data_IF_176146350199
#
_entry.id   IF_176146350199
#
_cell.length_a   1.000
_cell.length_b   1.000
_cell.length_c   1.000
_cell.angle_alpha   90.00
_cell.angle_beta   90.00
_cell.angle_gamma   90.00
#
_symmetry.space_group_name_H-M   'P 1'
#
loop_
_entity.id
_entity.type
_entity.pdbx_description
1 polymer ?
#
# COMPACT_ATOMS: atom_id res chain seq x y z
N UNK A 1 19.91 2.20 -29.33
CA UNK A 1 18.74 1.40 -29.28
C UNK A 1 18.76 0.87 -27.50
N UNK A 2 17.50 1.48 -26.49
CA UNK A 2 17.39 1.12 -25.16
C UNK A 2 16.92 -0.20 -25.46
N UNK A 3 17.47 -1.12 -24.03
CA UNK A 3 16.97 -2.20 -23.71
C UNK A 3 15.20 -2.16 -24.20
N UNK A 4 14.75 -3.42 -24.63
CA UNK A 4 13.11 -3.34 -24.07
C UNK A 4 12.78 -3.19 -23.10
N UNK A 5 13.51 -4.03 -21.56
CA UNK A 5 13.04 -3.35 -20.77
C UNK A 5 12.95 -2.14 -20.07
N UNK A 6 13.88 -1.39 -20.82
CA UNK A 6 13.81 0.03 -20.37
C UNK A 6 12.96 1.03 -21.43
N UNK A 7 12.69 0.19 -22.70
CA UNK A 7 11.19 0.57 -22.90
C UNK A 7 9.84 0.47 -22.57
N UNK A 8 9.97 -0.66 -22.02
CA UNK A 8 8.60 -1.08 -21.30
C UNK A 8 8.40 -0.31 -20.11
N UNK A 9 9.63 0.08 -19.14
CA UNK A 9 9.60 0.58 -17.79
C UNK A 9 9.06 1.73 -18.57
N UNK A 10 9.54 2.80 -19.52
CA UNK A 10 9.65 4.09 -19.93
C UNK A 10 7.69 4.34 -20.19
N UNK A 11 7.33 3.65 -21.10
CA UNK A 11 5.80 3.13 -21.24
C UNK A 11 4.70 3.22 -20.13
N UNK A 12 5.12 2.50 -19.33
CA UNK A 12 4.20 2.55 -17.90
C UNK A 12 4.43 3.29 -16.68
N UNK A 13 5.94 4.02 -16.88
CA UNK A 13 5.85 5.26 -16.75
C UNK A 13 5.04 6.41 -16.90
N UNK A 14 4.95 6.73 -18.50
CA UNK A 14 3.85 7.47 -18.83
C UNK A 14 2.47 7.38 -18.57
N UNK A 15 2.26 5.78 -18.76
CA UNK A 15 0.22 5.56 -18.15
C UNK A 15 0.26 5.91 -16.57
N UNK A 16 1.41 5.95 -15.57
CA UNK A 16 1.42 6.02 -14.12
C UNK A 16 1.35 7.22 -14.01
N UNK A 17 1.38 8.69 -14.85
CA UNK A 17 1.37 10.00 -15.10
C UNK A 17 1.02 10.59 -13.38
N UNK A 18 2.52 10.08 -12.34
CA UNK A 18 2.47 10.25 -11.06
C UNK A 18 4.05 10.82 -11.06
N UNK A 19 4.20 11.96 -10.25
CA UNK A 19 5.58 11.98 -9.79
C UNK A 19 5.81 10.84 -8.47
N UNK A 20 7.03 10.87 -8.69
CA UNK A 20 7.14 9.94 -7.62
C UNK A 20 6.98 10.58 -5.93
N UNK A 21 6.97 12.00 -5.86
CA UNK A 21 5.84 12.77 -4.50
C UNK A 21 4.63 12.19 -4.85
N UNK A 22 3.96 12.26 -5.73
CA UNK A 22 2.47 12.01 -5.72
C UNK A 22 2.46 10.59 -5.38
N UNK A 23 3.17 9.56 -5.93
CA UNK A 23 2.98 8.16 -5.48
C UNK A 23 3.08 8.00 -4.39
N UNK A 24 4.15 8.40 -3.20
CA UNK A 24 4.56 8.54 -2.20
C UNK A 24 3.58 8.87 -1.44
N UNK A 25 2.89 10.25 -1.86
CA UNK A 25 1.86 10.94 -0.76
C UNK A 25 0.61 9.96 -1.28
N UNK A 26 0.22 9.22 -2.29
CA UNK A 26 -0.94 8.56 -2.34
C UNK A 26 -0.73 7.27 -0.87
N UNK A 27 0.62 6.60 -1.16
CA UNK A 27 1.23 5.52 -0.27
C UNK A 27 0.60 5.74 0.86
N UNK A 28 1.13 7.07 1.56
CA UNK A 28 1.19 7.21 2.94
C UNK A 28 -0.45 7.13 3.23
N UNK A 29 -0.89 7.75 2.46
CA UNK A 29 -2.67 7.88 2.47
C UNK A 29 -3.14 6.84 2.80
N UNK A 30 -2.35 5.50 2.24
CA UNK A 30 -3.26 4.35 2.24
C UNK A 30 -3.06 3.65 3.31
N UNK A 31 -1.63 3.95 3.82
CA UNK A 31 -0.71 3.15 4.81
C UNK A 31 -1.71 3.78 6.18
N UNK A 32 -1.85 5.24 6.33
CA UNK A 32 -2.29 5.84 7.60
C UNK A 32 -4.15 5.45 7.53
N UNK A 33 -4.66 5.30 6.35
CA UNK A 33 -6.12 4.56 6.03
C UNK A 33 -5.96 3.15 7.08
N UNK A 34 -5.34 2.47 6.48
CA UNK A 34 -5.37 1.31 6.63
C UNK A 34 -4.22 0.86 8.10
N UNK A 35 -4.30 1.62 8.63
CA UNK A 35 -3.18 1.35 10.39
C UNK A 35 -4.14 1.56 11.56
N UNK A 36 -5.61 1.75 10.97
CA UNK A 36 -6.94 1.59 11.50
C UNK A 36 -7.65 1.19 11.62
N UNK A 37 -7.63 0.08 10.59
CA UNK A 37 -8.61 -1.26 10.30
C UNK A 37 -9.23 -1.75 11.16
N UNK A 38 -8.12 -2.34 12.57
CA UNK A 38 -8.24 -3.03 13.70
C UNK A 38 -9.73 -2.10 14.43
N UNK A 39 -8.97 -1.03 14.60
CA UNK A 39 -9.88 -0.19 15.12
C UNK A 39 -11.71 -0.43 14.90
N UNK A 40 -11.49 0.10 14.00
CA UNK A 40 -13.02 0.16 12.48
C UNK A 40 -13.47 -1.41 12.47
N UNK A 41 -12.81 -2.55 12.06
CA UNK A 41 -13.39 -3.46 12.55
C UNK A 41 -13.91 -4.09 13.45
N UNK A 42 -13.43 -3.93 14.68
CA UNK A 42 -14.32 -3.96 16.16
C UNK A 42 -14.98 -3.03 16.31
N UNK A 43 -15.50 -1.66 15.93
CA UNK A 43 -16.68 -0.37 15.68
C UNK A 43 -17.62 -1.42 14.71
N UNK A 44 -16.98 -2.17 13.61
CA UNK A 44 -18.35 -2.59 13.20
C UNK A 44 -18.77 -4.09 13.76
N UNK A 45 -18.41 -5.28 14.69
CA UNK A 45 -18.61 -5.99 14.95
C UNK A 45 -18.09 -6.95 15.00
N UNK A 46 -16.87 -6.98 14.04
CA UNK A 46 -16.27 -8.11 13.65
C UNK A 46 -15.64 -8.72 14.69
N UNK A 47 -15.99 -10.07 14.58
CA UNK A 47 -15.28 -10.74 15.65
C UNK A 47 -13.90 -10.58 16.26
N UNK A 48 -13.30 -10.72 17.43
CA UNK A 48 -11.53 -10.47 17.43
C UNK A 48 -11.31 -11.77 17.38
N UNK A 49 -11.53 -12.92 17.06
CA UNK A 49 -10.74 -14.18 16.00
C UNK A 49 -10.67 -13.89 14.74
N UNK A 50 -12.06 -13.26 13.90
CA UNK A 50 -11.54 -12.79 12.58
C UNK A 50 -10.58 -11.69 12.87
N UNK A 51 -10.69 -10.82 13.02
CA UNK A 51 -9.63 -9.82 13.55
C UNK A 51 -7.97 -10.10 13.70
N UNK A 52 -7.85 -10.74 14.23
CA UNK A 52 -6.69 -11.75 14.69
C UNK A 52 -5.93 -12.65 13.75
N UNK A 53 -7.36 -13.61 12.91
CA UNK A 53 -7.04 -13.93 11.75
C UNK A 53 -6.33 -13.09 11.08
N UNK A 54 -6.95 -12.18 10.61
CA UNK A 54 -6.14 -11.16 9.39
C UNK A 54 -5.16 -10.17 9.67
N UNK A 55 -4.49 -10.00 11.43
CA UNK A 55 -3.64 -8.92 11.63
C UNK A 55 -2.05 -9.85 11.12
N UNK A 56 -2.25 -10.82 10.93
CA UNK A 56 -1.05 -11.80 10.09
C UNK A 56 -0.81 -11.27 8.64
N UNK A 57 -1.67 -11.43 8.47
CA UNK A 57 -1.72 -10.83 6.68
C UNK A 57 -1.61 -9.62 6.27
N UNK A 58 -2.02 -8.85 7.05
CA UNK A 58 -2.49 -6.94 6.58
C UNK A 58 -1.00 -6.87 7.67
N UNK A 59 -0.61 -7.04 8.51
CA UNK A 59 0.88 -6.43 8.95
C UNK A 59 1.83 -6.47 8.29
N UNK A 60 2.25 -7.65 7.68
CA UNK A 60 3.64 -7.46 7.04
C UNK A 60 3.57 -6.81 5.71
N UNK A 61 2.07 -6.62 4.79
CA UNK A 61 1.82 -5.76 4.08
C UNK A 61 1.60 -4.20 4.68
N UNK A 62 1.45 -3.97 5.33
CA UNK A 62 1.49 -2.55 6.11
C UNK A 62 2.72 -2.31 6.31
N UNK A 63 3.61 -3.41 7.21
CA UNK A 63 4.98 -2.82 7.07
C UNK A 63 6.06 -2.42 6.08
N UNK A 64 6.15 -3.64 5.11
CA UNK A 64 6.71 -3.57 3.90
C UNK A 64 6.18 -1.95 3.16
N UNK A 65 5.09 -1.53 3.33
CA UNK A 65 4.36 -0.48 2.43
C UNK A 65 4.75 1.14 3.21
N UNK A 66 5.28 0.45 4.28
CA UNK A 66 6.05 2.10 5.32
C UNK A 66 7.15 2.08 5.44
N UNK A 67 8.02 1.08 5.16
CA UNK A 67 9.52 1.12 4.82
C UNK A 67 9.75 1.91 3.03
N UNK A 68 8.79 1.65 2.18
CA UNK A 68 8.61 2.34 1.28
C UNK A 68 8.60 3.82 1.37
N UNK A 69 8.19 4.38 2.17
CA UNK A 69 7.51 6.36 2.07
C UNK A 69 8.58 6.81 3.36
N UNK A 70 9.55 6.05 4.44
CA UNK A 70 10.70 6.48 5.06
C UNK A 70 11.66 6.70 4.33
#
# INVERSE_FOLDING_TARGET
>A
MMPEEAEMLMDFAAECSLSVEQAEARIRRIAAAASQWRQIAALKGIAQREIAMMEQSLSQRLGAVHTLCD
#
